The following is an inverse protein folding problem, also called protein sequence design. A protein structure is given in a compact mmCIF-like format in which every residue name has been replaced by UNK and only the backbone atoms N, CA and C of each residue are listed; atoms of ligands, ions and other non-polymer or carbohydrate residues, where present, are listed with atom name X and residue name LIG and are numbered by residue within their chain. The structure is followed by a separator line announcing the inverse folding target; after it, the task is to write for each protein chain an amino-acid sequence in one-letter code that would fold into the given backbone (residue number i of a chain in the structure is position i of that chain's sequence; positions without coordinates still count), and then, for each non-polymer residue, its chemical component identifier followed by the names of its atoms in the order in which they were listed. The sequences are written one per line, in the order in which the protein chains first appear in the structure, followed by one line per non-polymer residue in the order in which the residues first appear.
data_IF_643360353287
#
_entry.id   IF_643360353287
#
_cell.length_a   1.000
_cell.length_b   1.000
_cell.length_c   1.000
_cell.angle_alpha   90.00
_cell.angle_beta   90.00
_cell.angle_gamma   90.00
#
_symmetry.space_group_name_H-M   'P 1'
#
loop_
_entity.id
_entity.type
_entity.pdbx_description
1 polymer ?
#
# COMPACT_ATOMS: atom_id res chain seq x y z
N UNK A 1 -0.45 -27.32 34.96
CA UNK A 1 -0.68 -26.72 34.31
C UNK A 1 -0.95 -26.41 34.11
N UNK A 2 -1.05 -26.20 33.75
CA UNK A 2 -1.59 -25.47 33.17
C UNK A 2 -1.43 -24.57 31.87
N UNK A 3 -1.51 -24.25 32.16
CA UNK A 3 -1.46 -23.40 31.27
C UNK A 3 -1.69 -23.13 31.02
N UNK A 4 -1.98 -23.03 30.66
CA UNK A 4 -2.78 -22.35 30.00
C UNK A 4 -3.19 -21.40 29.61
N UNK A 5 -2.70 -20.72 29.41
CA UNK A 5 -2.66 -20.01 28.86
C UNK A 5 -3.13 -19.72 28.12
N UNK A 6 -3.19 -20.02 27.79
CA UNK A 6 -3.57 -19.30 27.12
C UNK A 6 -3.48 -18.52 26.86
N UNK A 7 -3.36 -18.56 26.40
CA UNK A 7 -3.85 -18.12 25.63
C UNK A 7 -4.36 -17.01 25.20
N UNK A 8 -4.80 -16.54 25.42
CA UNK A 8 -5.43 -16.59 24.85
C UNK A 8 -4.98 -15.64 23.80
N UNK A 9 -5.01 -14.85 24.83
CA UNK A 9 -4.18 -14.75 24.04
C UNK A 9 -4.74 -14.58 22.41
N UNK A 10 -5.65 -14.93 22.83
CA UNK A 10 -5.77 -14.79 21.24
C UNK A 10 -6.67 -13.92 20.90
N UNK A 11 -6.69 -12.55 21.20
CA UNK A 11 -7.49 -11.93 20.15
C UNK A 11 -6.90 -11.80 18.49
N UNK A 12 -7.77 -12.04 17.88
CA UNK A 12 -7.34 -12.54 16.47
C UNK A 12 -6.78 -11.09 15.90
N UNK A 13 -5.86 -11.33 15.60
CA UNK A 13 -4.96 -9.97 15.10
C UNK A 13 -5.81 -9.29 13.64
N UNK A 14 -6.39 -10.73 13.05
CA UNK A 14 -7.04 -10.33 11.81
C UNK A 14 -8.55 -9.66 11.62
N UNK A 15 -8.66 -9.36 13.20
CA UNK A 15 -9.89 -9.02 13.30
C UNK A 15 -9.75 -6.91 13.32
N UNK A 16 -8.45 -6.97 13.93
CA UNK A 16 -8.06 -5.12 13.51
C UNK A 16 -7.39 -4.38 12.72
N UNK A 17 -7.62 -3.50 12.88
CA UNK A 17 -6.81 -2.62 12.06
C UNK A 17 -5.84 -2.98 11.74
N UNK A 18 -4.84 -2.74 11.35
CA UNK A 18 -3.01 -2.72 11.23
C UNK A 18 -2.81 -1.37 12.02
N UNK A 19 -2.04 -1.27 12.73
CA UNK A 19 -1.50 0.10 13.23
C UNK A 19 -0.61 0.73 12.51
N UNK A 20 -0.59 1.83 12.42
CA UNK A 20 -0.28 2.94 11.15
C UNK A 20 0.73 2.85 10.44
N UNK A 21 1.84 2.62 11.03
CA UNK A 21 3.31 2.25 10.00
C UNK A 21 3.11 0.61 9.12
N UNK A 22 2.28 -0.35 9.76
CA UNK A 22 2.52 -1.26 9.00
C UNK A 22 1.27 -1.19 7.88
N UNK A 23 0.05 -0.31 8.53
CA UNK A 23 -0.46 -0.19 6.97
C UNK A 23 0.03 0.59 6.03
N UNK A 24 0.90 1.78 6.51
CA UNK A 24 1.79 2.39 5.41
C UNK A 24 2.92 1.35 4.87
N UNK A 25 3.41 0.07 5.72
CA UNK A 25 4.48 -0.69 4.76
C UNK A 25 3.23 -1.60 4.03
N UNK A 26 1.96 -1.69 4.01
CA UNK A 26 1.31 -2.55 3.33
C UNK A 26 1.00 -1.94 1.81
N UNK A 27 0.89 -0.48 2.06
CA UNK A 27 1.07 0.43 1.48
C UNK A 27 1.74 0.49 -0.03
N UNK A 28 2.83 0.56 0.99
CA UNK A 28 3.99 1.20 -0.16
C UNK A 28 4.54 -0.18 -0.84
N UNK A 29 4.04 -1.59 -0.47
CA UNK A 29 4.80 -2.76 -0.77
C UNK A 29 3.89 -2.98 -1.97
N UNK A 30 2.20 -2.71 -2.11
CA UNK A 30 1.12 -2.91 -2.91
C UNK A 30 1.24 -1.83 -4.42
N UNK A 31 2.01 -0.72 -3.81
CA UNK A 31 2.27 0.31 -4.79
C UNK A 31 3.48 -0.30 -5.85
N UNK A 32 4.68 -0.85 -4.98
CA UNK A 32 6.08 -1.06 -5.59
C UNK A 32 5.63 -2.46 -6.42
N UNK A 33 4.85 -3.10 -6.33
CA UNK A 33 4.33 -4.49 -7.32
C UNK A 33 3.25 -4.00 -8.16
N UNK A 34 2.56 -2.91 -7.99
CA UNK A 34 1.09 -2.90 -8.95
C UNK A 34 1.99 -2.84 -10.53
N UNK A 35 1.51 -4.00 -11.19
CA UNK A 35 1.51 -4.02 -12.58
C UNK A 35 1.82 -2.33 -13.39
N UNK A 36 0.53 -1.34 -12.88
CA UNK A 36 0.59 -0.31 -14.01
C UNK A 36 1.35 0.87 -13.14
N UNK A 37 1.74 0.84 -12.07
CA UNK A 37 3.15 1.63 -11.20
C UNK A 37 4.43 1.01 -11.91
N UNK A 38 4.52 -0.46 -11.88
CA UNK A 38 5.99 -0.93 -12.69
C UNK A 38 6.12 -0.39 -14.29
N UNK A 39 5.12 -0.37 -14.75
CA UNK A 39 5.12 -0.32 -16.28
C UNK A 39 5.28 1.29 -16.75
N UNK A 40 4.73 2.19 -15.22
CA UNK A 40 4.81 3.56 -16.04
C UNK A 40 6.31 3.90 -16.29
N UNK A 41 7.15 2.93 -15.24
CA UNK A 41 8.82 3.80 -15.68
C UNK A 41 9.33 2.50 -16.48
N UNK A 42 10.52 2.97 -17.20
CA UNK A 42 10.74 2.16 -17.90
C UNK A 42 11.75 0.93 -17.21
N UNK A 43 12.54 -0.11 -18.20
CA UNK A 43 13.17 -0.83 -16.99
C UNK A 43 14.53 -0.44 -17.04
N UNK A 44 14.92 1.02 -17.41
CA UNK A 44 16.08 1.83 -17.26
C UNK A 44 15.59 2.82 -16.62
N UNK A 45 14.81 2.82 -15.92
CA UNK A 45 14.44 4.42 -14.73
C UNK A 45 13.59 3.71 -13.52
N UNK A 46 14.93 3.67 -12.78
CA UNK A 46 14.84 3.21 -10.92
C UNK A 46 14.18 4.53 -11.03
N UNK A 47 12.93 3.76 -9.39
CA UNK A 47 11.90 4.51 -8.71
C UNK A 47 13.52 5.25 -7.79
N UNK A 48 13.25 6.54 -7.49
CA UNK A 48 14.00 6.99 -6.44
C UNK A 48 13.39 7.06 -5.45
N UNK A 49 12.04 7.31 -5.07
CA UNK A 49 11.45 8.26 -4.14
C UNK A 49 9.96 7.59 -4.07
N UNK A 50 9.61 7.39 -3.04
CA UNK A 50 8.09 7.08 -2.88
C UNK A 50 7.62 8.18 -1.77
N UNK A 51 6.77 9.17 -2.04
CA UNK A 51 6.35 10.13 -1.49
C UNK A 51 4.73 9.50 -0.62
N UNK A 52 5.03 10.18 0.76
CA UNK A 52 3.49 10.05 1.22
C UNK A 52 2.48 11.91 1.21
N UNK A 53 2.20 11.99 -0.15
CA UNK A 53 1.45 12.98 -0.19
C UNK A 53 0.52 13.64 0.61
N UNK A 54 -0.76 12.59 1.40
CA UNK A 54 -1.41 12.96 1.77
C UNK A 54 -2.54 11.23 2.05
N UNK A 55 -3.35 11.55 2.71
CA UNK A 55 -3.98 10.23 2.93
C UNK A 55 -4.49 9.45 1.87
N UNK A 56 -4.45 8.36 1.56
CA UNK A 56 -4.29 7.76 0.05
C UNK A 56 -4.11 8.28 -1.47
N UNK A 57 -3.14 8.78 -0.81
CA UNK A 57 -2.53 9.35 -2.19
C UNK A 57 -0.76 9.80 -1.45
N UNK A 58 -0.38 9.05 -2.95
CA UNK A 58 1.38 8.90 -2.64
C UNK A 58 1.87 9.09 -4.37
N UNK A 59 3.50 9.81 -4.41
CA UNK A 59 4.05 9.55 -5.49
C UNK A 59 5.03 9.40 -5.84
N UNK A 60 5.19 8.13 -6.86
CA UNK A 60 6.57 7.62 -6.82
C UNK A 60 7.44 8.62 -8.16
N UNK A 61 8.46 8.14 -8.06
CA UNK A 61 8.81 9.60 -8.79
C UNK A 61 10.13 8.56 -9.43
N UNK A 62 10.76 8.95 -10.56
CA UNK A 62 12.16 8.18 -10.94
C UNK A 62 12.40 9.09 -12.07
N UNK A 63 13.74 9.73 -11.78
CA UNK A 63 14.17 10.83 -12.95
C UNK A 63 13.31 11.86 -13.21
N UNK A 64 12.85 12.18 -14.10
CA UNK A 64 12.42 13.60 -14.35
C UNK A 64 10.72 12.83 -14.08
N UNK A 65 10.18 11.65 -14.03
CA UNK A 65 9.32 11.06 -14.83
C UNK A 65 8.55 10.66 -12.91
N UNK A 66 6.84 11.19 -13.05
CA UNK A 66 6.04 10.48 -11.34
C UNK A 66 5.20 10.53 -12.04
N UNK A 67 4.32 9.64 -10.99
CA UNK A 67 2.72 9.33 -10.95
C UNK A 67 2.46 9.12 -9.55
N UNK A 68 0.98 10.23 -9.47
CA UNK A 68 0.53 9.91 -8.60
C UNK A 68 -0.26 8.47 -8.11
N UNK A 69 -0.57 8.01 -7.31
CA UNK A 69 -0.88 6.94 -6.80
C UNK A 69 -1.88 6.75 -5.67
N UNK A 70 -2.99 6.01 -6.10
CA UNK A 70 -4.29 6.77 -4.93
C UNK A 70 -4.52 5.03 -4.29
N UNK A 71 -4.89 4.88 -2.99
CA UNK A 71 -4.80 3.99 -2.39
C UNK A 71 -6.80 4.06 -2.53
N UNK A 72 -7.47 2.83 -2.81
CA UNK A 72 -8.73 2.52 -3.58
C UNK A 72 -9.30 1.73 -2.39
N UNK A 73 -10.46 1.82 -1.92
CA UNK A 73 -10.91 0.27 -0.85
C UNK A 73 -11.16 -0.41 -2.30
N UNK A 74 -11.63 -1.71 -1.65
CA UNK A 74 -12.11 -2.69 -2.76
C UNK A 74 -13.22 -2.87 -2.56
N UNK A 75 -13.71 -2.74 -3.77
CA UNK A 75 -15.42 -2.61 -3.64
C UNK A 75 -16.52 -3.91 -3.01
N UNK A 76 -17.30 -3.41 -2.21
CA UNK A 76 -17.49 -4.85 -1.26
C UNK A 76 -17.46 -5.62 -0.50
N UNK A 77 -16.01 -5.42 0.27
CA UNK A 77 -15.16 -5.14 1.15
C UNK A 77 -15.31 -5.22 2.45
N UNK A 78 -16.21 -5.84 3.63
CA UNK A 78 -16.36 -5.06 4.09
C UNK A 78 -16.01 -5.87 5.58
N UNK A 79 -15.15 -6.91 5.37
CA UNK A 79 -15.04 -7.46 6.48
C UNK A 79 -13.99 -6.51 7.80
N UNK A 80 -14.24 -7.47 8.83
CA UNK A 80 -13.45 -6.94 10.01
C UNK A 80 -11.77 -7.02 9.32
N UNK A 81 -11.00 -6.66 10.27
CA UNK A 81 -9.42 -6.65 9.87
C UNK A 81 -8.52 -5.42 8.94
N UNK A 82 -7.35 -6.12 8.51
CA UNK A 82 -6.95 -5.37 7.51
C UNK A 82 -7.46 -4.15 6.83
N UNK A 83 -7.16 -3.23 6.41
CA UNK A 83 -8.24 -2.76 5.24
C UNK A 83 -7.98 -3.97 3.93
N UNK A 84 -8.77 -3.61 3.32
CA UNK A 84 -8.91 -4.36 2.34
C UNK A 84 -8.62 -3.15 1.01
N UNK A 85 -7.61 -2.98 0.22
CA UNK A 85 -7.81 -1.67 -1.30
C UNK A 85 -7.04 -2.67 -2.37
N UNK A 86 -7.11 -1.72 -3.31
CA UNK A 86 -6.45 -1.87 -4.67
C UNK A 86 -5.70 -0.36 -4.58
N UNK A 87 -4.45 -0.44 -5.38
CA UNK A 87 -3.84 0.63 -6.28
C UNK A 87 -4.44 0.54 -7.42
N UNK A 88 -4.27 2.78 -7.54
CA UNK A 88 -4.61 2.89 -8.77
C UNK A 88 -3.88 4.30 -8.98
N UNK A 89 -3.60 4.51 -10.34
CA UNK A 89 -2.12 4.95 -10.79
C UNK A 89 -3.39 6.22 -11.71
N UNK A 90 -3.24 7.41 -10.67
CA UNK A 90 -4.45 8.44 -11.09
C UNK A 90 -3.90 9.95 -11.85
N UNK A 91 -2.37 9.71 -11.98
CA UNK A 91 -2.00 10.89 -12.83
C UNK A 91 -0.48 10.47 -12.82
N UNK A 92 -0.12 10.80 -14.49
CA UNK A 92 1.59 10.29 -14.68
C UNK A 92 1.96 11.28 -15.12
N UNK A 93 3.15 12.06 -15.27
CA UNK A 93 3.80 13.43 -15.41
C UNK A 93 5.34 12.59 -15.98
N UNK A 94 5.18 12.13 -17.42
CA UNK A 94 6.42 12.30 -17.92
C UNK A 94 6.96 12.85 -18.78
N UNK A 95 8.47 13.48 -19.19
CA UNK A 95 8.18 13.98 -20.37
C UNK A 95 9.04 12.52 -21.13
N UNK A 96 9.04 13.01 -22.82
CA UNK A 96 9.09 12.19 -23.10
C UNK A 96 10.61 12.08 -23.79
#
# INVERSE_FOLDING_TARGET
MLAGAVIFAVVPESWAALPPNYQRIAELQAILSDSAVVETFKVKQPIDRIEFVKTDLYRVTAGACHVDVAIVDKPGEKRPGPRQFTVKVITRTCPD
#
